data_IF_410067688510
#
_entry.id   IF_410067688510
#
_cell.length_a   1.000
_cell.length_b   1.000
_cell.length_c   1.000
_cell.angle_alpha   90.00
_cell.angle_beta   90.00
_cell.angle_gamma   90.00
#
_symmetry.space_group_name_H-M   'P 1'
#
loop_
_entity.id
_entity.type
_entity.pdbx_description
1 polymer ?
#
# COMPACT_ATOMS: atom_id res chain seq x y z
N UNK A 1 -10.13 -40.86 -10.66
CA UNK A 1 -8.70 -41.36 -11.18
C UNK A 1 -8.08 -40.12 -11.01
N UNK A 2 -6.55 -40.25 -10.20
CA UNK A 2 -6.00 -39.48 -9.62
C UNK A 2 -5.12 -38.34 -11.01
N UNK A 3 -5.53 -36.77 -9.77
CA UNK A 3 -4.81 -35.90 -10.79
C UNK A 3 -3.60 -35.37 -10.44
N UNK A 4 -2.42 -36.22 -9.93
CA UNK A 4 -1.60 -36.26 -9.47
C UNK A 4 -0.14 -36.62 -10.37
N UNK A 5 -0.83 -36.85 -11.20
CA UNK A 5 0.13 -37.77 -12.13
C UNK A 5 0.80 -37.79 -13.21
N UNK A 6 1.91 -36.64 -14.04
CA UNK A 6 1.89 -36.54 -15.45
C UNK A 6 2.23 -35.31 -16.00
N UNK A 7 2.76 -34.42 -15.02
CA UNK A 7 3.69 -33.22 -16.11
C UNK A 7 5.19 -33.48 -16.24
N UNK A 8 5.28 -33.45 -17.33
CA UNK A 8 6.70 -33.28 -18.50
C UNK A 8 6.78 -32.13 -18.51
N UNK A 9 8.16 -31.69 -18.69
CA UNK A 9 8.55 -30.22 -18.93
C UNK A 9 8.39 -30.20 -20.60
N UNK A 10 8.08 -30.97 -21.17
CA UNK A 10 7.83 -30.40 -22.80
C UNK A 10 5.85 -30.53 -22.81
N UNK A 11 5.44 -31.34 -22.30
CA UNK A 11 4.17 -31.27 -21.66
C UNK A 11 3.45 -30.12 -21.60
N UNK A 12 4.29 -29.38 -20.11
CA UNK A 12 3.94 -28.06 -19.55
C UNK A 12 3.79 -26.81 -20.90
N UNK A 13 4.86 -26.52 -21.66
CA UNK A 13 5.51 -25.80 -23.00
C UNK A 13 4.11 -26.17 -23.84
N UNK A 14 3.86 -27.15 -24.08
CA UNK A 14 2.43 -27.04 -25.26
C UNK A 14 1.20 -27.00 -24.51
N UNK A 15 0.94 -27.02 -23.20
CA UNK A 15 -0.29 -27.01 -22.52
C UNK A 15 -0.14 -25.04 -22.32
N UNK A 16 0.83 -24.36 -22.02
CA UNK A 16 0.43 -22.92 -22.19
C UNK A 16 0.44 -22.85 -23.33
N UNK A 17 1.09 -23.19 -24.64
CA UNK A 17 0.66 -22.79 -26.11
C UNK A 17 -0.71 -22.88 -26.67
N UNK A 18 -1.30 -24.16 -25.71
CA UNK A 18 -2.96 -23.87 -26.49
C UNK A 18 -3.51 -23.08 -25.01
N UNK A 19 -3.27 -23.28 -24.57
CA UNK A 19 -3.94 -22.17 -23.14
C UNK A 19 -3.69 -20.56 -23.62
N UNK A 20 -2.67 -20.00 -24.12
CA UNK A 20 -2.86 -18.79 -25.23
C UNK A 20 -3.91 -18.75 -26.20
N UNK A 21 -4.38 -20.14 -26.87
CA UNK A 21 -5.04 -19.67 -28.37
C UNK A 21 -6.63 -20.16 -27.80
N UNK A 22 -6.85 -20.27 -26.62
CA UNK A 22 -8.05 -20.18 -25.82
C UNK A 22 -8.54 -18.51 -25.74
N UNK A 23 -9.87 -18.13 -26.22
CA UNK A 23 -10.43 -17.10 -26.63
C UNK A 23 -10.31 -17.01 -24.58
N UNK A 24 -10.67 -17.08 -23.81
CA UNK A 24 -10.46 -17.15 -22.29
C UNK A 24 -9.11 -16.36 -22.22
N UNK A 25 -8.32 -17.13 -22.74
CA UNK A 25 -6.86 -16.09 -22.06
C UNK A 25 -6.62 -14.69 -23.03
N UNK A 26 -6.87 -14.64 -23.80
CA UNK A 26 -6.34 -13.49 -24.93
C UNK A 26 -7.89 -12.08 -24.03
N UNK A 27 -8.35 -13.07 -23.79
CA UNK A 27 -9.64 -11.43 -23.16
C UNK A 27 -8.92 -11.00 -22.07
N UNK A 28 -8.01 -11.68 -21.19
CA UNK A 28 -7.19 -11.81 -19.74
C UNK A 28 -6.39 -10.81 -20.01
N UNK A 29 -5.68 -10.92 -20.79
CA UNK A 29 -4.61 -9.98 -21.44
C UNK A 29 -4.92 -8.82 -22.08
N UNK A 30 -6.46 -8.35 -22.61
CA UNK A 30 -6.16 -7.29 -23.55
C UNK A 30 -6.94 -6.38 -22.10
N UNK A 31 -7.30 -6.97 -21.44
CA UNK A 31 -7.87 -6.54 -20.26
C UNK A 31 -6.94 -5.97 -18.97
N UNK A 32 -5.83 -6.39 -19.13
CA UNK A 32 -4.56 -5.94 -18.18
C UNK A 32 -4.25 -4.68 -17.62
N UNK A 33 -4.13 -4.11 -16.98
CA UNK A 33 -3.65 -2.98 -16.40
C UNK A 33 -2.62 -3.09 -15.07
N UNK A 34 -1.90 -1.84 -15.22
CA UNK A 34 -0.96 -1.84 -13.94
C UNK A 34 -2.02 -1.41 -12.91
N UNK A 35 -1.76 -1.57 -11.40
CA UNK A 35 -2.58 -0.84 -10.01
C UNK A 35 -2.71 0.64 -10.54
N UNK A 36 -3.98 1.09 -9.92
CA UNK A 36 -4.23 2.34 -9.93
C UNK A 36 -4.71 2.78 -8.40
N UNK A 37 -3.66 3.52 -8.06
CA UNK A 37 -3.07 3.52 -6.47
C UNK A 37 -3.37 5.26 -6.20
N UNK A 38 -4.54 4.79 -5.27
CA UNK A 38 -4.48 6.43 -4.52
C UNK A 38 -4.52 6.38 -2.94
N UNK A 39 -3.49 7.21 -1.96
CA UNK A 39 -3.52 7.21 -1.04
C UNK A 39 -4.08 8.33 -0.18
N UNK A 40 -5.20 8.32 1.03
CA UNK A 40 -5.79 8.82 1.23
C UNK A 40 -5.36 9.44 3.08
N UNK A 41 -4.97 10.31 3.80
CA UNK A 41 -5.01 10.05 4.98
C UNK A 41 -6.44 9.97 5.57
N UNK A 42 -6.82 9.04 7.18
CA UNK A 42 -8.03 8.78 7.50
C UNK A 42 -9.27 10.12 7.83
N UNK A 43 -10.23 9.58 7.58
CA UNK A 43 -11.58 11.12 6.81
C UNK A 43 -11.86 11.82 8.66
N UNK A 44 -11.24 11.88 9.65
CA UNK A 44 -11.65 12.18 10.60
C UNK A 44 -10.25 13.40 10.95
N UNK A 45 -9.26 13.32 10.27
CA UNK A 45 -7.82 14.55 10.57
C UNK A 45 -8.01 15.79 9.61
N UNK A 46 -8.52 16.86 9.65
CA UNK A 46 -8.19 17.57 9.43
C UNK A 46 -6.42 18.23 9.49
N UNK A 47 -5.60 18.13 8.48
CA UNK A 47 -3.98 18.61 7.93
C UNK A 47 -3.64 19.53 8.87
N UNK A 48 -4.43 20.55 9.64
CA UNK A 48 -4.12 21.73 10.37
C UNK A 48 -4.35 21.62 12.00
N UNK A 49 -4.65 20.34 12.47
CA UNK A 49 -4.78 19.91 13.76
C UNK A 49 -3.53 18.52 14.21
N UNK A 50 -3.45 17.94 13.19
CA UNK A 50 -2.10 16.86 13.90
C UNK A 50 -1.02 17.46 15.21
N UNK A 51 -1.26 16.92 16.21
CA UNK A 51 -0.20 17.22 16.76
C UNK A 51 0.76 16.00 17.54
N UNK A 52 1.86 16.17 18.24
CA UNK A 52 2.50 15.54 18.93
C UNK A 52 1.82 14.90 19.64
N UNK A 53 2.16 13.22 19.35
CA UNK A 53 1.16 12.34 20.20
C UNK A 53 -0.23 11.56 20.05
N UNK A 54 -0.36 12.31 18.88
CA UNK A 54 -1.53 12.04 18.08
C UNK A 54 -1.25 10.47 17.24
N UNK A 55 -2.73 9.75 16.62
CA UNK A 55 -2.41 8.40 16.13
C UNK A 55 -3.26 8.91 15.22
N UNK A 56 -2.29 8.52 14.05
CA UNK A 56 -3.11 8.41 12.50
C UNK A 56 -3.19 7.37 11.92
N UNK A 57 -3.68 7.15 10.59
CA UNK A 57 -3.75 5.81 9.85
C UNK A 57 -4.23 6.81 8.35
N UNK A 58 -3.61 6.02 7.41
CA UNK A 58 -3.33 6.44 6.08
C UNK A 58 -3.96 5.00 5.23
N UNK A 59 -4.93 4.99 4.24
CA UNK A 59 -5.23 4.06 3.52
C UNK A 59 -4.72 4.53 2.21
N UNK A 60 -4.53 2.82 1.54
CA UNK A 60 -4.02 3.23 0.37
C UNK A 60 -5.72 2.00 -0.58
N UNK A 61 -6.02 2.58 -1.33
CA UNK A 61 -6.99 2.66 -2.63
C UNK A 61 -5.92 1.46 -3.41
N UNK A 62 -6.76 0.43 -4.08
CA UNK A 62 -6.02 0.13 -5.40
C UNK A 62 -6.96 -0.96 -5.98
N UNK A 63 -6.87 -0.52 -7.30
CA UNK A 63 -7.72 -0.93 -8.48
C UNK A 63 -6.55 -1.63 -9.49
N UNK A 64 -6.70 -2.96 -9.37
CA UNK A 64 -5.59 -3.74 -10.23
C UNK A 64 -6.54 -5.17 -10.77
N UNK A 65 -5.72 -4.98 -12.47
CA UNK A 65 -6.38 -6.24 -13.01
C UNK A 65 -5.02 -6.57 -13.99
N UNK A 66 -4.39 -7.86 -13.38
CA UNK A 66 -4.89 -8.88 -11.99
C UNK A 66 -4.91 -8.34 -11.31
N UNK A 67 -5.09 -9.02 -9.85
CA UNK A 67 -4.54 -8.97 -8.57
C UNK A 67 -3.21 -8.36 -7.92
N UNK A 68 -2.97 -7.43 -7.55
CA UNK A 68 -1.33 -7.47 -6.73
C UNK A 68 -1.75 -7.96 -5.71
N UNK A 69 0.56 -8.23 -5.61
CA UNK A 69 0.46 -8.93 -4.45
C UNK A 69 1.11 -8.62 -2.92
N UNK A 70 1.70 -7.34 -2.77
CA UNK A 70 1.61 -6.66 -1.50
C UNK A 70 1.69 -4.82 -1.97
N UNK A 71 1.61 -5.36 -0.80
CA UNK A 71 1.64 -2.51 -0.98
C UNK A 71 3.10 -2.71 0.09
N UNK A 72 3.97 -2.12 -0.88
CA UNK A 72 4.76 -1.13 0.18
C UNK A 72 4.25 0.41 0.33
N UNK A 73 5.01 0.89 1.55
CA UNK A 73 4.83 2.34 2.19
C UNK A 73 6.02 3.02 2.35
N UNK A 74 6.05 4.40 1.78
CA UNK A 74 7.19 5.38 1.64
C UNK A 74 7.07 6.40 2.59
N UNK A 75 7.82 6.75 3.71
CA UNK A 75 7.79 7.99 4.22
C UNK A 75 9.31 8.70 3.43
N UNK A 76 9.30 10.24 2.89
CA UNK A 76 10.24 10.99 2.16
C UNK A 76 11.46 10.24 1.63
N UNK A 77 10.79 9.65 0.50
CA UNK A 77 11.07 8.50 -0.34
C UNK A 77 11.87 7.02 -0.11
N UNK A 78 12.07 7.22 1.57
CA UNK A 78 12.66 5.22 1.85
C UNK A 78 11.58 4.99 2.58
N UNK A 79 11.67 3.78 2.36
CA UNK A 79 10.63 2.53 2.19
C UNK A 79 10.32 1.92 4.17
N UNK A 80 9.43 2.12 4.61
CA UNK A 80 8.88 1.80 5.67
C UNK A 80 8.11 0.74 5.94
N UNK A 81 9.58 -0.06 6.96
CA UNK A 81 8.98 -1.41 7.34
C UNK A 81 7.67 -1.40 8.64
N UNK A 82 7.58 -2.37 8.61
CA UNK A 82 6.27 -2.28 9.84
C UNK A 82 7.12 -3.11 11.13
N UNK A 83 7.01 -1.69 12.11
CA UNK A 83 7.44 -1.44 13.24
C UNK A 83 6.94 -1.35 14.55
N UNK A 84 5.72 -2.27 15.35
CA UNK A 84 5.13 -1.53 15.96
C UNK A 84 5.73 -1.36 17.24
N UNK A 85 7.22 -1.33 17.78
CA UNK A 85 7.54 -0.75 18.50
C UNK A 85 8.21 0.66 18.70
N UNK A 86 8.23 0.99 17.35
CA UNK A 86 8.57 2.62 17.29
C UNK A 86 7.19 3.55 16.87
N UNK A 87 5.65 2.41 16.85
CA UNK A 87 4.65 3.06 16.64
C UNK A 87 3.79 2.97 15.18
N UNK A 88 4.85 2.30 14.20
CA UNK A 88 4.27 2.56 12.56
C UNK A 88 3.83 0.48 12.79
N UNK A 89 2.41 0.63 12.36
CA UNK A 89 2.01 -0.71 11.82
C UNK A 89 1.59 -0.70 11.03
N UNK A 90 2.10 -1.62 9.81
CA UNK A 90 1.59 -1.80 8.66
C UNK A 90 0.32 -2.82 8.67
N UNK A 91 -0.81 -2.61 8.11
CA UNK A 91 -2.18 -3.99 8.21
C UNK A 91 -3.03 -3.98 6.49
N UNK A 92 -2.03 -4.93 6.09
CA UNK A 92 -2.65 -4.70 4.67
C UNK A 92 -2.59 -3.58 3.52
N UNK A 93 -4.16 -2.88 3.64
CA UNK A 93 -4.03 -1.18 2.73
C UNK A 93 -3.69 0.09 3.68
N UNK A 94 -3.74 -0.53 4.87
CA UNK A 94 -3.82 0.49 6.25
C UNK A 94 -2.31 0.71 6.65
N UNK A 95 -1.66 1.93 6.77
CA UNK A 95 -0.25 2.24 7.16
C UNK A 95 -0.75 2.73 8.73
N UNK A 96 -0.87 2.53 10.13
CA UNK A 96 -1.04 2.92 11.32
C UNK A 96 -0.01 3.91 11.83
N UNK A 97 -0.07 4.62 12.28
CA UNK A 97 1.30 5.80 13.19
C UNK A 97 0.72 6.17 14.38
N UNK A 98 1.05 5.67 15.33
CA UNK A 98 1.17 5.77 16.92
C UNK A 98 1.78 6.83 17.37
N UNK A 99 1.42 7.73 18.42
CA UNK A 99 2.50 8.66 18.89
C UNK A 99 3.27 9.70 18.33
N UNK A 100 2.64 10.23 17.47
CA UNK A 100 3.01 11.27 16.31
C UNK A 100 4.59 11.88 17.13
N UNK A 101 5.76 11.93 16.29
CA UNK A 101 6.61 12.79 16.67
C UNK A 101 6.94 13.86 15.29
N UNK A 102 7.56 14.70 15.81
CA UNK A 102 7.97 16.02 14.83
C UNK A 102 9.21 15.57 13.21
N UNK A 103 9.40 14.16 13.88
CA UNK A 103 9.88 13.54 12.74
C UNK A 103 9.44 12.40 11.30
N UNK A 104 8.02 12.38 11.86
CA UNK A 104 6.70 12.16 11.20
C UNK A 104 6.51 12.85 9.94
N UNK A 105 6.60 13.67 10.39
CA UNK A 105 6.14 14.86 9.52
C UNK A 105 6.89 14.70 7.58
N UNK A 106 6.28 14.64 6.99
CA UNK A 106 6.98 14.17 5.86
C UNK A 106 6.44 14.11 4.30
N UNK A 107 6.33 13.60 3.32
CA UNK A 107 5.83 13.29 2.40
C UNK A 107 5.39 11.56 2.24
N UNK A 108 4.27 11.54 2.58
CA UNK A 108 3.86 9.31 2.40
C UNK A 108 3.45 9.17 0.92
N UNK A 109 4.16 8.04 0.44
CA UNK A 109 3.05 6.69 -0.69
C UNK A 109 3.15 5.60 -0.67
N UNK A 110 1.87 4.92 -1.05
CA UNK A 110 2.22 3.99 -1.18
C UNK A 110 2.40 2.95 -2.92
N UNK A 111 3.14 2.15 -2.94
CA UNK A 111 2.57 1.41 -4.17
C UNK A 111 2.82 0.14 -4.32
N UNK A 112 2.04 -0.23 -5.38
CA UNK A 112 1.37 -1.86 -5.56
C UNK A 112 2.37 -2.15 -7.09
N UNK A 113 2.19 -3.66 -6.90
CA UNK A 113 2.70 -4.23 -8.21
C UNK A 113 1.77 -5.62 -9.04
N UNK A 114 1.35 -5.69 -9.61
CA UNK A 114 0.81 -6.86 -10.50
C UNK A 114 2.09 -7.25 -11.73
N UNK A 115 1.11 -8.15 -12.28
CA UNK A 115 2.31 -8.85 -13.88
C UNK A 115 2.12 -7.38 -14.76
N UNK A 116 1.43 -6.69 -14.57
CA UNK A 116 1.66 -5.38 -15.80
C UNK A 116 2.27 -4.61 -15.46
N UNK A 117 2.90 -4.29 -13.90
CA UNK A 117 4.11 -3.23 -13.58
C UNK A 117 3.23 -2.87 -12.24
N UNK A 118 4.16 -1.71 -12.06
CA UNK A 118 4.61 -1.01 -10.38
C UNK A 118 3.72 0.45 -10.64
N UNK A 119 3.16 0.64 -9.44
CA UNK A 119 1.87 2.18 -9.84
C UNK A 119 2.31 2.56 -8.24
N UNK A 120 3.26 3.92 -8.31
CA UNK A 120 2.54 4.47 -6.67
C UNK A 120 1.95 5.75 -7.07
N UNK A 121 0.91 5.72 -5.97
CA UNK A 121 0.02 6.67 -5.38
C UNK A 121 0.45 7.91 -5.45
N UNK A 122 0.11 9.47 -5.12
CA UNK A 122 -0.23 10.48 -5.06
C UNK A 122 0.74 10.22 -3.30
N UNK A 123 1.06 11.64 -3.67
CA UNK A 123 1.92 11.92 -2.28
C UNK A 123 0.87 12.63 -1.18
N UNK A 124 0.38 12.06 -0.10
CA UNK A 124 0.19 12.77 1.05
C UNK A 124 1.24 13.09 1.78
N UNK A 125 0.93 14.96 2.34
CA UNK A 125 1.84 15.54 3.22
C UNK A 125 1.35 15.31 4.78
N UNK A 126 2.21 14.85 5.71
CA UNK A 126 1.68 15.11 6.84
C UNK A 126 2.51 16.21 7.65
N UNK A 127 1.13 16.95 8.45
CA UNK A 127 2.41 17.89 8.98
C UNK A 127 2.64 17.61 10.41
N UNK A 128 3.26 17.06 11.32
CA UNK A 128 2.95 17.36 12.70
C UNK A 128 3.34 18.87 13.61
N UNK A 129 2.01 19.11 14.00
CA UNK A 129 2.50 20.41 15.04
C UNK A 129 3.26 19.79 16.18
N UNK A 130 3.55 20.73 17.09
CA UNK A 130 4.41 20.30 18.66
C UNK A 130 2.78 20.87 19.52
N UNK A 131 2.94 19.83 20.52
CA UNK A 131 1.90 20.02 21.24
C UNK A 131 2.06 21.37 21.86
N UNK A 132 1.05 21.95 22.32
CA UNK A 132 0.99 23.30 23.09
C UNK A 132 0.73 22.75 24.54
N UNK A 133 1.59 22.98 25.33
CA UNK A 133 1.76 23.34 27.27
C UNK A 133 0.77 24.46 27.10
N UNK A 134 -0.40 24.83 27.26
CA UNK A 134 -0.85 25.69 28.23
C UNK A 134 -0.50 25.32 29.45
N UNK A 135 0.58 26.21 29.82
CA UNK A 135 0.95 26.63 31.58
C UNK A 135 -0.88 27.26 32.20
N UNK A 136 -1.31 26.36 33.05
CA UNK A 136 -2.03 26.88 33.91
C UNK A 136 -1.53 27.43 34.85
N UNK A 137 -1.53 28.92 35.12
CA UNK A 137 -0.71 29.62 36.37
C UNK A 137 -1.71 29.53 37.61
N UNK A 138 -1.36 28.67 38.13
CA UNK A 138 -1.64 28.14 39.25
C UNK A 138 -1.44 29.45 40.19
N UNK A 139 -2.93 29.83 40.60
CA UNK A 139 -3.05 31.55 41.27
C UNK A 139 -3.01 30.94 42.79
#
# INVERSE_FOLDING_TARGET
MDMKKLFNLASLVTVLATMSHLSGYNWLLKNANPPKVELSLGPLLHEESIKEGDDVYFECDIQANPSFSRVQWFHNEAELLHDPRSGQVISGLSLVLRGLKRSHSGSYTCAASNLQGRTTSNAVLLTVKRKDFIYVKQR
#
